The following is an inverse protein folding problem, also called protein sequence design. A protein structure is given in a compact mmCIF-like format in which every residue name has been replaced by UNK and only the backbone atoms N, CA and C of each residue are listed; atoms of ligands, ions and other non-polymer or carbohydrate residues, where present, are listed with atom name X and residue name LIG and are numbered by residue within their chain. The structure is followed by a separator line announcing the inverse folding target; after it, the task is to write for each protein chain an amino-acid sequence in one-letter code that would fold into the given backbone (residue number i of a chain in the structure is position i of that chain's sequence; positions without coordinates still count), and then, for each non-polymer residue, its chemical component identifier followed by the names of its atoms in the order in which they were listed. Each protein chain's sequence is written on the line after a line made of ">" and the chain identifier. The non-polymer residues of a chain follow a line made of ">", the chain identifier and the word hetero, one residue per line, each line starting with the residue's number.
data_IF_330735249603
#
_entry.id   IF_330735249603
#
_cell.length_a   1.000
_cell.length_b   1.000
_cell.length_c   1.000
_cell.angle_alpha   90.00
_cell.angle_beta   90.00
_cell.angle_gamma   90.00
#
_symmetry.space_group_name_H-M   'P 1'
#
loop_
_entity.id
_entity.type
_entity.pdbx_description
1 polymer ?
#
# COMPACT_ATOMS: atom_id res chain seq x y z
N UNK A 1 35.82 3.89 -28.88
CA UNK A 1 35.07 3.62 -27.87
C UNK A 1 35.55 3.11 -26.47
N UNK A 2 36.21 3.63 -25.20
CA UNK A 2 36.75 3.49 -24.39
C UNK A 2 36.26 3.08 -23.27
N UNK A 3 36.59 1.68 -23.12
CA UNK A 3 36.26 0.93 -21.78
C UNK A 3 36.78 1.20 -20.67
N UNK A 4 36.65 2.38 -20.05
CA UNK A 4 37.42 2.43 -18.61
C UNK A 4 37.38 0.85 -17.96
N UNK A 5 38.51 0.93 -17.70
CA UNK A 5 39.49 -0.66 -16.92
C UNK A 5 39.02 -0.21 -15.39
N UNK A 6 38.46 -0.35 -15.02
CA UNK A 6 38.55 -0.74 -13.31
C UNK A 6 39.31 -1.37 -12.80
N UNK A 7 40.38 -0.55 -12.01
CA UNK A 7 41.43 -0.97 -11.26
C UNK A 7 41.41 -1.69 -10.32
N UNK A 8 40.56 -3.17 -10.58
CA UNK A 8 40.39 -4.57 -9.18
C UNK A 8 42.00 -5.08 -9.56
N UNK A 9 42.64 -5.11 -8.77
CA UNK A 9 43.78 -6.50 -8.78
C UNK A 9 42.62 -7.48 -8.15
N UNK A 10 43.12 -8.98 -9.18
CA UNK A 10 43.04 -9.78 -8.46
C UNK A 10 43.98 -10.90 -8.49
N UNK A 11 44.34 -11.93 -7.16
CA UNK A 11 44.75 -12.88 -7.09
C UNK A 11 44.46 -13.93 -7.63
N UNK A 12 43.97 -14.13 -8.61
CA UNK A 12 43.71 -15.20 -9.10
C UNK A 12 43.40 -15.58 -10.30
N UNK A 13 43.56 -15.94 -11.49
CA UNK A 13 43.56 -15.67 -12.46
C UNK A 13 42.02 -16.46 -13.13
N UNK A 14 41.29 -17.25 -12.48
CA UNK A 14 39.83 -17.15 -12.48
C UNK A 14 38.84 -16.41 -11.99
N UNK A 15 39.20 -15.77 -10.79
CA UNK A 15 38.26 -14.03 -10.56
C UNK A 15 38.76 -13.12 -11.36
N UNK A 16 39.73 -12.96 -12.16
CA UNK A 16 39.99 -12.23 -12.99
C UNK A 16 39.07 -12.18 -14.20
N UNK A 17 39.16 -13.55 -15.03
CA UNK A 17 38.52 -14.33 -15.89
C UNK A 17 37.00 -13.68 -15.93
N UNK A 18 36.01 -14.04 -14.64
CA UNK A 18 34.97 -13.98 -14.03
C UNK A 18 34.79 -12.32 -14.07
N UNK A 19 35.60 -11.40 -13.42
CA UNK A 19 35.43 -9.94 -13.87
C UNK A 19 34.85 -9.71 -15.11
N UNK A 20 35.99 -10.62 -15.91
CA UNK A 20 36.09 -10.04 -17.13
C UNK A 20 34.85 -10.02 -17.90
N UNK A 21 34.05 -11.44 -17.67
CA UNK A 21 32.81 -11.79 -18.11
C UNK A 21 31.42 -11.00 -17.06
N UNK A 22 31.70 -9.58 -16.46
CA UNK A 22 30.62 -8.69 -15.76
C UNK A 22 30.64 -7.79 -16.97
N UNK A 23 32.12 -7.13 -17.74
CA UNK A 23 32.00 -6.42 -18.53
C UNK A 23 31.00 -6.68 -20.00
N UNK A 24 31.67 -8.52 -20.42
CA UNK A 24 31.21 -8.28 -21.75
C UNK A 24 29.57 -8.84 -21.79
N UNK A 25 29.12 -8.89 -20.72
CA UNK A 25 28.25 -9.62 -20.39
C UNK A 25 27.51 -11.51 -20.73
N UNK A 26 28.51 -11.84 -20.70
CA UNK A 26 28.84 -13.44 -21.68
C UNK A 26 28.08 -13.63 -20.01
N UNK A 27 27.63 -15.12 -20.56
CA UNK A 27 26.91 -16.13 -19.58
C UNK A 27 27.20 -17.43 -20.05
N UNK A 28 28.22 -17.93 -19.69
CA UNK A 28 29.14 -19.25 -20.41
C UNK A 28 28.20 -20.44 -19.76
N UNK A 29 27.57 -20.75 -18.77
CA UNK A 29 26.76 -22.00 -18.08
C UNK A 29 25.66 -21.82 -17.99
N UNK A 30 25.38 -22.82 -19.32
CA UNK A 30 23.55 -22.56 -19.33
C UNK A 30 22.85 -23.80 -18.40
N UNK A 31 22.10 -23.66 -18.22
CA UNK A 31 21.11 -24.19 -17.30
C UNK A 31 20.11 -25.43 -18.51
N UNK A 32 19.91 -26.84 -18.94
CA UNK A 32 19.46 -27.32 -20.16
C UNK A 32 18.24 -27.14 -20.14
N UNK A 33 17.70 -26.83 -18.65
CA UNK A 33 16.22 -27.20 -18.16
C UNK A 33 15.28 -25.96 -18.91
N UNK A 34 15.83 -25.06 -18.56
CA UNK A 34 14.99 -23.29 -18.76
C UNK A 34 15.87 -22.47 -19.45
N UNK A 35 16.70 -22.57 -20.04
CA UNK A 35 17.41 -22.26 -20.92
C UNK A 35 18.48 -20.38 -20.32
N UNK A 36 18.05 -20.42 -18.41
CA UNK A 36 18.79 -19.90 -18.05
C UNK A 36 20.21 -19.80 -18.06
N UNK A 37 21.31 -19.00 -18.41
CA UNK A 37 22.81 -18.63 -18.52
C UNK A 37 22.81 -18.16 -17.18
N UNK A 38 24.25 -18.08 -16.62
CA UNK A 38 24.93 -18.16 -15.96
C UNK A 38 26.40 -17.64 -15.86
N UNK A 39 26.97 -16.55 -15.25
CA UNK A 39 28.28 -16.35 -15.03
C UNK A 39 29.22 -17.32 -14.60
N UNK A 40 28.80 -17.81 -13.49
CA UNK A 40 29.48 -18.47 -12.81
C UNK A 40 29.17 -19.91 -12.78
N UNK A 41 29.88 -21.15 -12.37
CA UNK A 41 29.02 -22.79 -12.73
C UNK A 41 28.60 -22.62 -11.31
N UNK A 42 28.95 -21.91 -10.10
CA UNK A 42 28.39 -22.26 -8.72
C UNK A 42 26.75 -21.68 -9.00
N UNK A 43 26.84 -20.81 -9.67
CA UNK A 43 25.36 -20.10 -9.40
C UNK A 43 24.41 -20.69 -10.27
N UNK A 44 24.88 -21.50 -11.26
CA UNK A 44 24.26 -22.28 -12.01
C UNK A 44 23.70 -23.90 -11.13
N UNK A 45 25.06 -24.14 -10.32
CA UNK A 45 24.45 -25.23 -9.84
C UNK A 45 23.13 -25.38 -8.61
N UNK A 46 23.26 -23.92 -7.69
CA UNK A 46 22.45 -23.27 -6.97
C UNK A 46 20.99 -22.94 -7.31
N UNK A 47 21.12 -22.62 -8.86
CA UNK A 47 20.06 -22.67 -9.63
C UNK A 47 19.51 -23.59 -9.66
N UNK A 48 19.83 -24.85 -10.28
CA UNK A 48 19.58 -26.66 -10.34
C UNK A 48 18.65 -27.12 -9.45
N UNK A 49 18.78 -26.21 -8.37
CA UNK A 49 18.23 -27.31 -6.67
C UNK A 49 17.27 -26.65 -6.88
N UNK A 50 16.78 -25.29 -7.55
CA UNK A 50 15.08 -24.51 -7.70
C UNK A 50 14.31 -25.97 -9.18
N UNK A 51 15.11 -26.69 -9.62
CA UNK A 51 14.28 -27.47 -11.05
C UNK A 51 14.41 -29.30 -9.96
N UNK A 52 14.93 -29.63 -9.32
CA UNK A 52 15.23 -30.19 -8.43
C UNK A 52 13.96 -30.00 -7.14
N UNK A 53 12.68 -30.80 -7.08
CA UNK A 53 11.57 -30.04 -5.75
C UNK A 53 12.07 -30.42 -4.30
N UNK A 54 13.04 -30.95 -4.00
CA UNK A 54 13.38 -31.67 -3.29
C UNK A 54 14.97 -31.36 -1.92
N UNK A 55 15.74 -30.85 -3.03
CA UNK A 55 17.34 -30.69 -2.18
C UNK A 55 17.13 -28.75 -1.79
N UNK A 56 16.34 -29.16 -0.69
CA UNK A 56 16.68 -27.87 0.64
C UNK A 56 16.83 -28.23 1.84
N UNK A 57 19.08 -28.54 2.12
CA UNK A 57 19.60 -29.35 2.80
C UNK A 57 20.14 -28.57 4.37
N UNK A 58 19.42 -27.22 4.14
CA UNK A 58 19.44 -26.32 5.50
C UNK A 58 18.14 -26.38 6.23
N UNK A 59 17.66 -27.14 6.94
CA UNK A 59 16.48 -26.82 7.56
C UNK A 59 16.27 -26.07 8.84
N UNK A 60 15.15 -25.35 9.33
CA UNK A 60 14.91 -24.61 10.54
C UNK A 60 15.05 -25.56 11.42
N UNK A 61 15.81 -25.24 12.58
CA UNK A 61 15.20 -26.06 13.83
C UNK A 61 14.10 -25.04 14.48
N UNK A 62 13.55 -24.30 14.32
CA UNK A 62 12.86 -23.70 15.00
C UNK A 62 11.27 -23.93 14.21
N UNK A 63 11.13 -24.07 12.64
CA UNK A 63 10.04 -24.67 12.37
C UNK A 63 10.15 -25.36 11.06
N UNK A 64 9.05 -26.07 10.06
CA UNK A 64 9.46 -26.78 9.58
C UNK A 64 9.69 -26.58 8.46
N UNK A 65 10.51 -25.54 7.95
CA UNK A 65 10.72 -24.75 6.43
C UNK A 65 12.17 -24.66 6.61
N UNK A 66 12.76 -25.30 4.94
CA UNK A 66 14.09 -25.87 4.77
C UNK A 66 14.28 -25.00 3.52
N UNK A 67 16.09 -24.70 3.57
CA UNK A 67 16.33 -23.68 2.52
C UNK A 67 17.39 -24.48 1.54
N UNK A 68 17.81 -23.83 0.12
CA UNK A 68 18.63 -24.47 -0.60
C UNK A 68 20.20 -23.86 -0.45
N UNK A 69 19.97 -22.45 0.03
CA UNK A 69 21.27 -21.78 0.77
C UNK A 69 21.04 -21.71 2.47
N UNK A 70 22.58 -22.06 3.14
CA UNK A 70 22.53 -21.67 4.11
C UNK A 70 23.01 -20.16 4.53
N UNK A 71 23.16 -19.12 3.63
CA UNK A 71 22.69 -17.88 4.08
C UNK A 71 21.49 -17.59 3.92
N UNK A 72 20.74 -18.37 3.10
CA UNK A 72 19.11 -17.99 3.11
C UNK A 72 18.50 -18.13 4.99
N UNK A 73 18.79 -19.86 5.28
CA UNK A 73 18.54 -20.09 6.50
C UNK A 73 18.96 -18.87 7.71
N UNK A 74 20.14 -18.51 7.40
CA UNK A 74 21.11 -17.82 8.64
C UNK A 74 19.44 -16.28 8.47
N UNK A 75 19.89 -15.97 7.50
CA UNK A 75 18.98 -14.22 7.31
C UNK A 75 17.15 -15.30 8.35
N UNK A 76 16.67 -16.24 7.98
CA UNK A 76 15.21 -16.77 8.26
C UNK A 76 15.46 -16.85 9.50
N UNK A 77 16.11 -17.47 10.44
CA UNK A 77 16.67 -18.05 11.69
C UNK A 77 16.28 -16.08 12.74
N UNK A 78 16.41 -14.90 12.02
CA UNK A 78 16.29 -14.05 12.75
C UNK A 78 14.96 -13.60 12.47
N UNK A 79 14.38 -14.35 12.03
CA UNK A 79 12.38 -13.76 11.73
C UNK A 79 11.73 -14.57 13.07
N UNK A 80 12.56 -15.50 13.47
CA UNK A 80 12.16 -16.22 15.04
C UNK A 80 12.73 -15.50 15.97
N UNK A 81 14.33 -14.65 16.36
CA UNK A 81 14.82 -14.28 17.07
C UNK A 81 14.53 -12.80 17.32
N UNK A 82 13.55 -12.05 16.22
CA UNK A 82 13.51 -11.14 15.87
C UNK A 82 14.50 -10.37 16.24
N UNK A 83 15.79 -10.53 15.90
CA UNK A 83 16.92 -9.70 15.80
C UNK A 83 16.96 -9.15 14.49
N UNK A 84 17.53 -7.77 14.53
CA UNK A 84 17.48 -6.76 13.43
C UNK A 84 19.19 -6.53 13.61
N UNK A 85 20.28 -6.53 13.13
CA UNK A 85 21.62 -6.38 13.38
C UNK A 85 21.52 -5.03 12.53
N UNK A 86 20.84 -4.48 11.76
CA UNK A 86 20.85 -3.18 11.14
C UNK A 86 20.40 -2.07 11.46
N UNK A 87 20.65 -1.18 12.53
CA UNK A 87 19.87 -0.11 13.00
C UNK A 87 19.80 1.31 12.26
N UNK A 88 19.18 2.07 12.54
CA UNK A 88 19.01 2.91 11.68
C UNK A 88 19.46 4.16 12.17
N UNK A 89 20.52 5.19 11.67
CA UNK A 89 21.10 6.15 12.91
C UNK A 89 20.10 7.23 12.99
N UNK A 90 19.37 7.35 12.19
CA UNK A 90 18.79 8.69 12.17
C UNK A 90 17.45 8.29 13.16
N UNK A 91 16.75 7.02 13.40
CA UNK A 91 15.40 6.77 14.08
C UNK A 91 15.37 5.50 14.81
N UNK A 92 15.21 5.21 15.85
CA UNK A 92 15.22 3.80 16.38
C UNK A 92 14.89 2.00 15.47
N UNK A 93 14.40 2.85 14.86
CA UNK A 93 14.24 1.30 13.75
C UNK A 93 15.57 0.63 13.47
N UNK A 94 14.97 -0.70 13.39
CA UNK A 94 16.35 -1.76 13.33
C UNK A 94 15.46 -2.67 12.35
N UNK A 95 16.79 -3.45 11.00
CA UNK A 95 16.07 -4.37 9.92
C UNK A 95 16.90 -5.49 10.18
N UNK A 96 16.51 -6.18 9.65
CA UNK A 96 16.94 -8.20 9.55
C UNK A 96 18.11 -7.79 8.42
N UNK A 97 17.92 -7.11 7.83
CA UNK A 97 19.23 -7.03 6.36
C UNK A 97 19.12 -5.77 5.79
N UNK A 98 20.54 -5.05 5.23
CA UNK A 98 20.90 -4.23 5.22
C UNK A 98 20.44 -3.42 3.78
N UNK A 99 20.15 -4.58 2.61
CA UNK A 99 19.16 -3.66 1.62
C UNK A 99 17.81 -3.31 2.31
N UNK A 100 17.69 -3.34 3.77
CA UNK A 100 16.23 -3.04 4.04
C UNK A 100 16.61 -1.71 5.01
N UNK A 101 17.36 -1.58 5.28
CA UNK A 101 17.66 -0.72 6.13
C UNK A 101 18.22 0.38 4.94
N UNK A 102 19.26 0.33 4.01
CA UNK A 102 19.25 0.94 2.75
C UNK A 102 17.96 2.01 2.01
N UNK A 103 17.14 1.00 1.87
CA UNK A 103 15.69 1.03 1.46
C UNK A 103 14.64 2.13 2.24
N UNK A 104 15.14 2.28 3.43
CA UNK A 104 14.56 2.96 5.03
C UNK A 104 15.23 4.21 4.51
N UNK A 105 16.67 4.28 4.33
CA UNK A 105 17.30 5.46 4.46
C UNK A 105 16.46 6.63 3.69
N UNK A 106 16.32 5.88 2.43
CA UNK A 106 15.44 7.18 1.05
C UNK A 106 14.57 7.59 1.49
N UNK A 107 13.71 7.20 2.88
CA UNK A 107 12.50 7.73 3.68
C UNK A 107 13.05 9.10 4.58
N UNK A 108 14.49 9.27 4.83
CA UNK A 108 14.67 10.33 5.84
C UNK A 108 15.13 11.42 4.71
N UNK A 109 15.80 10.62 3.47
CA UNK A 109 16.57 11.83 2.35
C UNK A 109 15.67 12.40 1.44
N UNK A 110 14.41 11.57 1.52
CA UNK A 110 12.97 12.01 0.32
C UNK A 110 13.73 11.51 -0.93
N UNK A 111 14.50 11.05 -1.25
CA UNK A 111 15.07 10.61 -2.44
C UNK A 111 14.28 9.48 -3.16
N UNK A 112 13.52 10.45 -4.78
CA UNK A 112 13.06 9.30 -5.47
C UNK A 112 13.19 9.33 -6.53
N UNK A 113 14.02 8.46 -7.17
CA UNK A 113 15.12 7.97 -8.01
C UNK A 113 14.22 7.72 -9.03
N UNK A 114 13.02 6.97 -8.99
CA UNK A 114 12.07 6.41 -9.75
C UNK A 114 11.26 7.24 -10.37
N UNK A 115 11.09 8.75 -11.45
CA UNK A 115 10.21 9.16 -12.09
C UNK A 115 9.31 8.27 -12.85
N UNK A 116 7.93 8.96 -12.82
CA UNK A 116 6.87 8.65 -14.22
C UNK A 116 6.87 9.37 -14.63
N UNK A 117 7.14 8.90 -16.09
CA UNK A 117 7.24 10.16 -17.06
C UNK A 117 5.86 11.09 -18.06
N UNK A 118 4.61 9.64 -17.36
CA UNK A 118 3.15 10.32 -17.71
C UNK A 118 2.88 10.79 -17.15
N UNK A 119 3.27 11.80 -15.89
CA UNK A 119 2.63 12.86 -14.94
C UNK A 119 4.11 13.21 -13.59
N UNK A 120 4.92 13.05 -14.35
CA UNK A 120 6.01 13.66 -13.13
C UNK A 120 6.13 13.36 -12.02
N UNK A 121 5.58 11.95 -11.64
CA UNK A 121 5.29 11.27 -10.14
C UNK A 121 6.82 10.82 -9.27
N UNK A 122 7.78 10.68 -8.88
CA UNK A 122 7.93 10.16 -8.35
C UNK A 122 8.48 9.24 -7.12
N UNK A 123 9.20 8.22 -6.95
CA UNK A 123 8.90 7.04 -6.48
C UNK A 123 10.65 6.87 -5.85
N UNK A 124 10.35 6.13 -4.64
CA UNK A 124 11.91 5.27 -3.91
C UNK A 124 11.97 4.34 -4.39
N UNK A 125 11.00 3.39 -5.05
CA UNK A 125 11.47 1.84 -4.95
C UNK A 125 10.72 1.56 -6.65
N UNK A 126 11.74 1.19 -7.81
CA UNK A 126 10.87 0.73 -8.66
C UNK A 126 9.70 -0.12 -8.88
N UNK A 127 9.52 -1.02 -7.90
CA UNK A 127 8.39 -1.76 -7.74
C UNK A 127 7.16 -1.09 -7.71
N UNK A 128 7.21 0.42 -6.81
CA UNK A 128 5.90 1.38 -6.63
C UNK A 128 6.02 1.98 -8.02
N UNK A 129 6.61 2.30 -8.80
CA UNK A 129 6.68 2.61 -9.92
C UNK A 129 5.97 1.69 -11.10
N UNK A 130 6.62 0.33 -10.98
CA UNK A 130 5.74 -0.58 -11.69
C UNK A 130 4.24 -0.40 -11.85
N UNK A 131 3.89 -0.74 -10.56
CA UNK A 131 2.73 -0.70 -9.87
C UNK A 131 1.71 0.35 -9.93
N UNK A 132 2.31 1.59 -10.10
CA UNK A 132 1.77 3.13 -10.38
C UNK A 132 2.12 2.99 -11.70
N UNK A 133 2.27 2.23 -12.82
CA UNK A 133 1.91 2.51 -14.13
C UNK A 133 1.04 1.84 -15.00
N UNK A 134 0.53 0.71 -13.68
CA UNK A 134 -0.80 -0.18 -14.14
C UNK A 134 -1.83 1.11 -14.12
N UNK A 135 -1.80 1.87 -12.99
CA UNK A 135 -3.21 2.91 -13.42
C UNK A 135 -3.14 3.62 -14.38
N UNK A 136 -2.28 3.84 -15.00
CA UNK A 136 -2.08 4.91 -16.60
C UNK A 136 -2.47 3.99 -17.77
N UNK A 137 -2.34 2.35 -17.73
CA UNK A 137 -2.70 1.72 -18.30
C UNK A 137 -4.21 1.49 -17.96
N UNK A 138 -4.89 1.54 -16.87
CA UNK A 138 -6.22 1.22 -16.37
C UNK A 138 -6.35 -0.27 -16.42
N UNK A 139 -4.95 -1.24 -16.39
CA UNK A 139 -4.49 -2.76 -16.41
C UNK A 139 -5.26 -2.54 -14.84
N UNK A 140 -5.96 -3.74 -14.86
CA UNK A 140 -6.80 -4.16 -13.05
C UNK A 140 -6.85 -5.58 -13.58
N UNK A 141 -5.08 -5.94 -12.98
CA UNK A 141 -4.72 -8.01 -13.22
C UNK A 141 -5.13 -8.67 -11.63
N UNK A 142 -6.12 -7.70 -11.48
CA UNK A 142 -6.75 -9.00 -10.15
C UNK A 142 -8.22 -8.37 -9.90
N UNK A 143 -9.08 -9.70 -10.17
CA UNK A 143 -10.23 -9.75 -10.37
C UNK A 143 -11.24 -10.44 -9.80
N UNK A 144 -11.95 -9.70 -8.86
CA UNK A 144 -12.94 -10.69 -7.89
C UNK A 144 -13.49 -11.37 -8.35
N UNK A 145 -14.07 -12.61 -7.99
CA UNK A 145 -14.59 -13.88 -8.91
C UNK A 145 -16.09 -14.14 -8.04
N UNK A 146 -16.56 -12.85 -6.97
CA UNK A 146 -17.55 -12.89 -6.28
C UNK A 146 -18.43 -11.95 -7.19
N UNK A 147 -18.13 -10.76 -7.29
CA UNK A 147 -18.59 -9.12 -7.91
C UNK A 147 -17.86 -8.57 -9.38
N UNK A 148 -16.67 -9.22 -9.88
CA UNK A 148 -16.32 -9.39 -10.95
C UNK A 148 -15.40 -7.84 -11.19
N UNK A 149 -15.71 -7.11 -9.58
CA UNK A 149 -14.80 -6.10 -9.68
C UNK A 149 -13.25 -6.19 -9.55
N UNK A 150 -12.33 -5.48 -10.47
CA UNK A 150 -10.96 -5.49 -10.52
C UNK A 150 -10.17 -4.41 -10.21
N UNK A 151 -8.85 -4.79 -9.47
CA UNK A 151 -7.86 -3.87 -9.04
C UNK A 151 -6.73 -4.00 -9.53
N UNK A 152 -5.98 -2.71 -9.67
CA UNK A 152 -4.64 -2.68 -10.20
C UNK A 152 -3.42 -3.66 -8.66
N UNK A 153 -3.80 -3.78 -8.10
CA UNK A 153 -2.80 -4.23 -6.98
C UNK A 153 -4.03 -5.57 -5.76
N UNK A 154 -3.09 -6.71 -5.97
CA UNK A 154 -3.68 -7.90 -4.94
C UNK A 154 -4.10 -7.95 -3.56
N UNK A 155 -2.95 -6.37 -3.06
CA UNK A 155 -3.91 -5.81 -1.91
C UNK A 155 -5.15 -5.36 -1.63
N UNK A 156 -5.65 -4.49 -2.87
CA UNK A 156 -6.93 -3.70 -3.13
C UNK A 156 -7.89 -5.16 -3.36
N UNK A 157 -8.03 -6.25 -3.80
CA UNK A 157 -8.54 -7.33 -4.06
C UNK A 157 -8.91 -8.01 -2.93
N UNK A 158 -7.84 -8.12 -1.79
CA UNK A 158 -8.19 -8.87 -0.27
C UNK A 158 -8.66 -8.34 0.42
N UNK A 159 -8.21 -7.00 0.22
CA UNK A 159 -9.55 -5.45 1.29
C UNK A 159 -10.62 -5.53 0.70
N UNK A 160 -10.88 -5.94 0.02
CA UNK A 160 -12.16 -6.23 -0.63
C UNK A 160 -12.80 -7.05 -0.69
N UNK A 161 -12.02 -8.12 -0.83
CA UNK A 161 -12.63 -9.62 -0.28
C UNK A 161 -13.00 -10.18 1.12
N UNK A 162 -12.44 -9.19 2.56
CA UNK A 162 -12.89 -8.74 3.61
C UNK A 162 -14.08 -7.87 4.05
N UNK A 163 -14.37 -8.01 2.61
CA UNK A 163 -16.18 -6.71 3.07
C UNK A 163 -17.21 -8.16 2.65
N UNK A 164 -17.01 -9.16 1.46
CA UNK A 164 -18.03 -9.76 1.46
C UNK A 164 -18.14 -10.90 3.30
N UNK A 165 -16.44 -11.35 3.71
CA UNK A 165 -16.40 -12.18 4.70
C UNK A 165 -17.23 -11.66 6.09
N UNK A 166 -17.81 -10.59 6.04
CA UNK A 166 -17.71 -9.74 7.17
C UNK A 166 -16.47 -9.71 8.40
N UNK A 167 -15.93 -10.27 8.23
CA UNK A 167 -14.04 -10.81 8.69
C UNK A 167 -13.69 -9.35 9.43
N UNK A 168 -13.84 -9.04 10.93
CA UNK A 168 -12.64 -8.07 11.27
C UNK A 168 -11.73 -8.41 12.30
N UNK A 169 -10.40 -8.62 11.52
CA UNK A 169 -9.53 -8.89 11.66
C UNK A 169 -8.87 -7.94 12.99
N UNK A 170 -8.96 -6.63 12.89
CA UNK A 170 -8.99 -5.68 13.77
C UNK A 170 -9.69 -4.96 14.67
N UNK A 171 -9.55 -5.20 15.90
CA UNK A 171 -10.45 -5.46 17.43
C UNK A 171 -9.56 -3.97 18.11
N UNK A 172 -10.65 -3.13 18.36
CA UNK A 172 -10.56 -2.40 19.62
C UNK A 172 -10.37 -2.40 20.67
N UNK A 173 -9.16 -2.65 21.53
CA UNK A 173 -9.01 -3.38 22.89
C UNK A 173 -9.76 -2.13 23.89
N UNK A 174 -10.27 -0.96 23.55
CA UNK A 174 -11.13 -0.29 24.34
C UNK A 174 -12.44 0.09 23.99
N UNK A 175 -12.80 -0.50 23.12
CA UNK A 175 -14.70 -1.18 23.28
C UNK A 175 -14.72 -2.11 22.41
N UNK A 176 -15.89 -2.69 21.97
CA UNK A 176 -16.62 -3.98 21.23
C UNK A 176 -16.76 -3.53 19.74
N UNK A 177 -15.53 -2.58 18.92
CA UNK A 177 -15.67 -1.98 17.54
C UNK A 177 -14.28 -2.67 17.14
N UNK A 178 -14.90 -3.66 16.32
CA UNK A 178 -13.66 -4.31 15.44
C UNK A 178 -13.65 -3.86 13.90
N UNK A 179 -13.14 -3.82 13.01
CA UNK A 179 -12.55 -3.69 11.61
C UNK A 179 -11.77 -4.29 10.78
N UNK A 180 -12.31 -4.50 9.48
CA UNK A 180 -11.81 -5.35 8.59
C UNK A 180 -10.19 -4.40 8.23
N UNK A 181 -10.21 -3.42 8.05
CA UNK A 181 -8.99 -3.01 8.13
C UNK A 181 -8.47 -2.07 9.13
N UNK A 182 -6.70 -1.93 9.04
CA UNK A 182 -6.10 -1.40 10.20
C UNK A 182 -6.03 0.09 10.33
N UNK A 183 -5.76 0.96 9.26
CA UNK A 183 -6.40 2.01 8.82
C UNK A 183 -7.72 2.31 9.66
N UNK A 184 -8.36 1.89 9.33
CA UNK A 184 -9.82 1.88 10.35
C UNK A 184 -9.93 2.00 11.60
N UNK A 185 -9.04 1.06 11.93
CA UNK A 185 -9.57 0.96 13.49
C UNK A 185 -8.36 1.80 14.17
N UNK A 186 -7.42 2.54 13.32
CA UNK A 186 -6.33 3.63 13.93
C UNK A 186 -7.07 4.92 13.72
N UNK A 187 -8.09 5.31 13.15
CA UNK A 187 -8.85 6.04 12.27
C UNK A 187 -9.69 6.41 13.62
N UNK A 188 -10.47 5.02 14.20
CA UNK A 188 -11.15 5.16 15.18
C UNK A 188 -10.59 5.23 16.28
N UNK A 189 -9.22 4.74 16.90
CA UNK A 189 -8.67 4.98 17.94
C UNK A 189 -8.13 6.47 17.96
N UNK A 190 -7.99 7.13 17.17
CA UNK A 190 -7.58 8.73 17.11
C UNK A 190 -8.57 9.66 17.64
N UNK A 191 -10.15 9.27 17.25
CA UNK A 191 -11.43 9.89 16.81
C UNK A 191 -12.10 9.45 18.63
N UNK A 192 -11.27 8.44 19.16
CA UNK A 192 -12.16 7.63 20.82
C UNK A 192 -10.98 8.44 21.56
N UNK A 193 -9.89 8.62 21.70
CA UNK A 193 -9.05 9.18 22.05
C UNK A 193 -9.16 11.02 22.60
N UNK A 194 -9.69 11.53 21.29
CA UNK A 194 -9.71 12.70 21.11
C UNK A 194 -9.12 13.28 20.74
N UNK A 195 -7.68 12.57 19.87
CA UNK A 195 -6.08 13.14 19.53
C UNK A 195 -6.63 13.53 18.18
N UNK A 196 -6.08 14.44 17.99
CA UNK A 196 -6.28 15.94 17.02
C UNK A 196 -4.77 16.18 15.92
N UNK A 197 -3.97 14.93 15.52
CA UNK A 197 -3.02 15.24 15.07
C UNK A 197 -2.80 16.61 13.83
N UNK A 198 -3.95 16.58 13.27
CA UNK A 198 -3.87 17.56 11.98
C UNK A 198 -4.72 18.39 12.31
N UNK A 199 -3.27 19.64 12.25
CA UNK A 199 -3.65 21.14 12.90
C UNK A 199 -4.26 22.22 11.57
N UNK A 200 -4.85 22.78 11.79
CA UNK A 200 -5.01 23.70 10.51
C UNK A 200 -4.42 24.76 10.80
N UNK A 201 -3.19 25.36 10.45
CA UNK A 201 -2.18 26.31 10.86
C UNK A 201 -2.74 28.04 10.73
N UNK A 202 -3.81 28.03 9.93
CA UNK A 202 -4.16 29.20 9.70
C UNK A 202 -5.34 29.71 10.52
N UNK A 203 -5.98 28.33 11.42
CA UNK A 203 -7.37 28.85 12.27
C UNK A 203 -6.86 27.65 13.70
N UNK A 204 -5.62 27.93 13.94
CA UNK A 204 -5.87 26.56 14.84
C UNK A 204 -6.49 25.28 15.11
N UNK A 205 -7.22 25.28 14.19
CA UNK A 205 -8.85 23.97 14.34
C UNK A 205 -8.13 22.77 14.26
N UNK A 206 -8.20 21.54 15.25
CA UNK A 206 -7.64 20.64 14.70
C UNK A 206 -8.67 19.22 14.51
N UNK A 207 -8.34 18.43 13.77
CA UNK A 207 -9.14 17.05 13.04
C UNK A 207 -8.49 15.55 13.20
N UNK A 208 -8.86 14.79 13.54
CA UNK A 208 -8.26 13.46 13.64
C UNK A 208 -7.85 12.64 12.35
N UNK A 209 -8.66 12.87 11.36
CA UNK A 209 -8.32 12.43 10.16
C UNK A 209 -7.74 13.37 9.07
N UNK A 210 -6.49 13.33 8.54
CA UNK A 210 -6.36 14.48 7.50
C UNK A 210 -7.05 14.68 6.24
N UNK A 211 -8.05 13.44 5.62
CA UNK A 211 -8.86 14.01 4.80
C UNK A 211 -10.28 15.11 5.11
N UNK A 212 -10.44 15.60 6.57
CA UNK A 212 -11.40 16.43 6.96
C UNK A 212 -10.50 17.82 7.31
N UNK A 213 -8.98 17.48 7.79
CA UNK A 213 -8.21 18.93 7.64
C UNK A 213 -8.21 19.28 6.21
N UNK A 214 -7.83 18.03 5.09
CA UNK A 214 -7.87 19.06 3.67
C UNK A 214 -9.13 19.58 3.15
N UNK A 215 -10.67 18.82 3.86
CA UNK A 215 -11.77 19.48 3.23
C UNK A 215 -11.69 20.89 3.88
N UNK A 216 -11.55 20.98 5.31
CA UNK A 216 -11.50 22.12 5.91
C UNK A 216 -10.77 23.04 5.85
N UNK A 217 -9.46 22.92 4.80
CA UNK A 217 -8.83 23.95 4.23
C UNK A 217 -9.32 24.46 3.29
N UNK A 218 -10.16 23.96 2.11
CA UNK A 218 -10.89 24.39 1.54
C UNK A 218 -12.18 25.33 1.52
N UNK A 219 -12.04 25.85 2.91
CA UNK A 219 -13.33 26.75 3.77
C UNK A 219 -12.42 27.88 3.53
N UNK A 220 -11.12 28.15 3.56
CA UNK A 220 -10.31 29.34 3.98
C UNK A 220 -9.99 29.72 2.24
N UNK A 221 -9.67 28.67 1.63
CA UNK A 221 -9.59 28.97 -0.01
C UNK A 221 -10.89 29.44 -0.73
N UNK A 222 -11.54 28.95 0.04
CA UNK A 222 -13.58 29.54 -0.70
C UNK A 222 -13.01 28.48 -2.12
N UNK A 223 -12.59 27.68 -2.14
CA UNK A 223 -12.35 26.63 -3.67
C UNK A 223 -13.86 25.70 -3.83
N UNK A 224 -14.33 25.67 -4.26
CA UNK A 224 -15.55 24.86 -4.17
C UNK A 224 -15.41 23.71 -5.93
N UNK A 225 -14.31 22.67 -5.92
CA UNK A 225 -14.49 21.52 -6.59
C UNK A 225 -15.43 20.83 -7.57
N UNK A 226 -16.32 20.93 -6.94
CA UNK A 226 -17.44 19.68 -7.26
C UNK A 226 -18.35 20.87 -7.32
N UNK A 227 -18.65 20.99 -8.76
CA UNK A 227 -19.54 22.19 -9.22
C UNK A 227 -20.59 20.77 -10.64
N UNK A 228 -21.55 21.52 -10.99
CA UNK A 228 -23.07 20.90 -11.59
C UNK A 228 -22.83 21.61 -12.46
N UNK A 229 -23.09 21.17 -13.71
CA UNK A 229 -22.61 22.49 -14.78
C UNK A 229 -24.08 22.92 -15.45
N UNK A 230 -25.04 22.50 -15.33
CA UNK A 230 -26.27 22.68 -15.13
C UNK A 230 -27.05 23.48 -13.77
N UNK A 231 -26.45 24.20 -13.21
CA UNK A 231 -26.23 25.13 -11.69
C UNK A 231 -25.29 25.74 -11.56
N UNK A 232 -25.64 27.10 -10.92
CA UNK A 232 -24.46 27.78 -10.21
C UNK A 232 -23.95 27.60 -9.12
N UNK A 233 -24.40 26.15 -8.45
CA UNK A 233 -23.76 25.99 -7.58
C UNK A 233 -22.38 24.48 -7.14
N UNK A 234 -21.92 25.27 -7.09
CA UNK A 234 -20.60 24.59 -6.87
C UNK A 234 -20.18 24.35 -5.43
N UNK A 235 -19.88 23.25 -4.71
CA UNK A 235 -19.12 22.81 -2.99
C UNK A 235 -18.16 22.13 -2.98
N UNK A 236 -17.87 21.90 -1.83
CA UNK A 236 -16.65 22.19 -1.17
C UNK A 236 -16.43 20.47 -1.18
N UNK A 237 -17.37 19.77 -1.05
CA UNK A 237 -17.61 18.34 -0.79
C UNK A 237 -18.51 17.57 -1.73
N UNK A 238 -18.00 16.40 -2.33
CA UNK A 238 -18.98 15.78 -3.11
C UNK A 238 -20.24 15.65 -2.68
N UNK A 239 -20.00 14.83 -1.36
CA UNK A 239 -21.23 14.05 -0.87
C UNK A 239 -22.34 15.27 -0.78
N UNK A 240 -22.46 16.50 -0.53
CA UNK A 240 -22.75 17.66 -0.61
C UNK A 240 -23.44 18.37 -2.12
N UNK A 241 -22.84 18.16 -3.47
CA UNK A 241 -23.43 17.40 -4.48
C UNK A 241 -24.01 16.34 -4.68
N UNK A 242 -23.82 15.48 -4.25
CA UNK A 242 -24.71 14.68 -4.17
C UNK A 242 -26.11 14.55 -3.64
N UNK A 243 -25.87 15.16 -2.65
CA UNK A 243 -27.36 15.67 -2.05
C UNK A 243 -27.91 16.49 -2.72
N UNK A 244 -27.44 17.63 -3.20
CA UNK A 244 -28.06 18.74 -4.14
C UNK A 244 -28.65 18.16 -5.42
N UNK A 245 -28.00 16.63 -6.30
CA UNK A 245 -28.31 16.36 -7.50
C UNK A 245 -29.61 15.35 -6.59
N UNK A 246 -30.14 15.02 -5.63
CA UNK A 246 -31.52 14.69 -5.50
C UNK A 246 -32.73 16.07 -5.66
N UNK A 247 -32.16 16.57 -5.06
CA UNK A 247 -33.07 17.77 -5.15
C UNK A 247 -33.47 18.33 -6.67
N UNK A 248 -32.74 17.93 -7.39
CA UNK A 248 -32.90 18.29 -8.85
C UNK A 248 -34.33 16.79 -9.93
N UNK A 249 -33.44 15.87 -9.00
CA UNK A 249 -34.33 14.49 -9.63
C UNK A 249 -36.08 14.24 -8.56
N UNK A 250 -36.30 15.35 -7.97
CA UNK A 250 -37.38 14.73 -6.53
C UNK A 250 -37.30 13.62 -6.37
N UNK A 251 -36.06 13.14 -6.19
CA UNK A 251 -35.79 11.63 -5.77
C UNK A 251 -36.26 11.70 -4.28
N UNK A 252 -36.98 11.03 -3.62
CA UNK A 252 -36.82 10.73 -2.12
C UNK A 252 -37.43 9.39 -1.44
N UNK A 253 -35.46 8.66 -1.41
CA UNK A 253 -35.48 7.67 -1.62
C UNK A 253 -35.57 6.92 0.42
N UNK A 254 -36.24 8.10 1.17
CA UNK A 254 -35.95 7.48 2.50
C UNK A 254 -37.46 8.01 2.81
N UNK A 255 -38.14 7.21 2.92
CA UNK A 255 -39.62 6.66 3.14
C UNK A 255 -39.68 6.53 4.66
N UNK A 256 -40.94 7.07 5.35
CA UNK A 256 -41.07 6.95 6.67
C UNK A 256 -42.25 5.79 6.34
N UNK A 257 -41.57 4.56 7.55
CA UNK A 257 -42.46 3.39 7.11
C UNK A 257 -44.10 3.69 8.13
N UNK A 258 -43.51 4.56 9.45
CA UNK A 258 -44.85 4.74 10.40
C UNK A 258 -46.05 5.83 9.44
N UNK A 259 -45.76 6.43 8.28
CA UNK A 259 -46.57 7.22 7.29
C UNK A 259 -46.17 7.78 5.74
N UNK A 260 -46.91 7.66 5.15
CA UNK A 260 -46.67 8.02 3.54
C UNK A 260 -45.85 9.27 3.39
N UNK A 261 -44.75 9.61 4.30
CA UNK A 261 -44.03 11.17 4.10
C UNK A 261 -42.67 10.41 3.80
N UNK A 262 -42.19 10.81 2.92
CA UNK A 262 -40.52 10.73 2.20
C UNK A 262 -40.09 11.83 1.97
N UNK A 263 -38.62 11.52 1.79
CA UNK A 263 -37.53 12.42 1.92
C UNK A 263 -36.54 12.44 1.31
N UNK A 264 -35.82 13.28 0.76
CA UNK A 264 -34.62 13.40 -0.37
C UNK A 264 -33.99 13.23 0.67
N UNK A 265 -33.37 13.49 1.73
CA UNK A 265 -32.10 13.01 2.89
C UNK A 265 -32.62 12.33 4.37
N UNK A 266 -31.75 11.54 4.38
CA UNK A 266 -32.02 10.63 5.61
C UNK A 266 -31.59 11.48 6.80
N UNK A 267 -31.36 12.65 7.12
CA UNK A 267 -31.39 13.60 7.85
C UNK A 267 -32.98 14.04 8.99
N UNK A 268 -33.69 14.74 7.56
CA UNK A 268 -34.54 14.58 7.38
C UNK A 268 -35.65 13.75 7.99
N UNK A 269 -35.48 12.64 7.63
CA UNK A 269 -36.53 11.63 8.52
C UNK A 269 -36.13 11.26 9.56
N UNK A 270 -34.90 11.57 9.71
CA UNK A 270 -34.68 10.98 11.31
C UNK A 270 -35.36 12.27 12.44
N UNK A 271 -35.25 13.05 11.58
CA UNK A 271 -36.21 14.33 12.68
C UNK A 271 -37.55 14.09 12.38
N UNK A 272 -37.83 13.73 11.58
CA UNK A 272 -39.26 13.59 10.97
C UNK A 272 -39.79 12.45 11.89
N UNK A 273 -38.98 11.06 12.55
CA UNK A 273 -39.16 10.14 13.00
C UNK A 273 -39.46 10.56 14.77
N UNK A 274 -38.72 11.69 14.87
CA UNK A 274 -39.00 12.35 16.51
C UNK A 274 -39.95 12.18 16.59
N UNK A 275 -40.96 13.07 15.40
CA UNK A 275 -42.60 13.56 15.68
C UNK A 275 -43.36 12.39 15.65
N UNK A 276 -42.72 11.27 15.59
CA UNK A 276 -43.23 9.84 15.87
C UNK A 276 -43.56 9.51 17.38
N UNK A 277 -42.36 9.62 17.83
CA UNK A 277 -41.86 9.47 19.53
C UNK A 277 -42.14 9.98 20.05
N UNK A 278 -42.82 11.45 19.97
CA UNK A 278 -43.09 12.23 21.33
C UNK A 278 -41.36 12.33 21.93
N UNK A 279 -40.49 12.00 21.82
CA UNK A 279 -39.11 12.44 22.18
C UNK A 279 -38.89 13.92 21.54
N UNK A 280 -38.70 14.91 22.77
CA UNK A 280 -38.33 15.99 22.16
C UNK A 280 -37.14 16.21 21.99
N UNK A 281 -36.00 17.35 20.88
CA UNK A 281 -34.63 17.05 21.06
C UNK A 281 -33.64 16.92 21.99
#
# INVERSE_FOLDING_TARGET
>A
MSVEMCSKAFSQQQNLRIHLLTFTKEKPHGCLICCKTFSHRGNLNIHLRAHTKKKKPYACEMCSKAFSQQGVLKRHVLTHTKEKPYACEVCSKAFSQQQNLRRHLLTHTKEKSYVCEMCSKAFSQQGNLKTHLLTHKKVKSYTCNICSKAFSVMGGLRSHLLSYTKEKLYACEMCSKDFSQQKNLKTHLLTSTKEKPYVCEMCSKAFSVKGNLKTHLLTHTKEKPYAYEMSSGAFSQQEDLKKHLVTHTNEKPYACEMCSKAFSQNGNLKTHLLTHTKEKP
#
